data_IF_479406745511
#
_entry.id   IF_479406745511
#
_cell.length_a   1.000
_cell.length_b   1.000
_cell.length_c   1.000
_cell.angle_alpha   90.00
_cell.angle_beta   90.00
_cell.angle_gamma   90.00
#
_symmetry.space_group_name_H-M   'P 1'
#
loop_
_entity.id
_entity.type
_entity.pdbx_description
1 polymer ?
#
# COMPACT_ATOMS: atom_id res chain seq x y z
N UNK A 1 26.04 -32.86 -58.61
CA UNK A 1 27.47 -32.80 -58.06
C UNK A 1 27.37 -32.79 -56.24
N UNK A 2 28.01 -32.78 -55.69
CA UNK A 2 28.13 -32.66 -54.16
C UNK A 2 26.80 -31.78 -53.21
N UNK A 3 26.40 -32.42 -52.62
CA UNK A 3 26.76 -33.24 -51.33
C UNK A 3 27.27 -31.97 -50.40
N UNK A 4 26.81 -31.70 -49.10
CA UNK A 4 27.12 -31.94 -47.83
C UNK A 4 26.45 -30.89 -46.77
N UNK A 5 25.85 -31.99 -45.42
CA UNK A 5 25.72 -31.44 -44.54
C UNK A 5 26.94 -30.43 -43.50
N UNK A 6 27.00 -29.83 -42.16
CA UNK A 6 27.35 -30.08 -41.16
C UNK A 6 26.59 -28.96 -40.20
N UNK A 7 26.20 -29.79 -38.98
CA UNK A 7 25.81 -28.90 -37.84
C UNK A 7 27.18 -28.29 -37.17
N UNK A 8 27.42 -27.17 -36.25
CA UNK A 8 27.82 -26.89 -35.56
C UNK A 8 27.63 -25.62 -34.21
N UNK A 9 27.48 -26.69 -32.51
CA UNK A 9 27.67 -25.65 -31.74
C UNK A 9 28.55 -24.92 -31.04
N UNK A 10 27.92 -23.82 -30.55
CA UNK A 10 29.20 -23.25 -29.39
C UNK A 10 28.21 -21.54 -28.93
N UNK A 11 27.37 -21.55 -27.71
CA UNK A 11 28.32 -21.65 -26.66
C UNK A 11 28.49 -20.50 -25.88
N UNK A 12 28.30 -19.96 -25.08
CA UNK A 12 29.20 -18.72 -24.09
C UNK A 12 28.84 -17.44 -24.55
N UNK A 13 28.39 -16.75 -24.27
CA UNK A 13 28.80 -15.92 -22.73
C UNK A 13 27.40 -15.08 -22.34
N UNK A 14 27.62 -15.93 -21.11
CA UNK A 14 26.87 -15.04 -19.63
C UNK A 14 27.39 -13.40 -19.28
N UNK A 15 26.25 -11.98 -19.62
CA UNK A 15 26.16 -11.16 -18.62
C UNK A 15 25.37 -10.79 -17.85
N UNK A 16 25.83 -11.24 -16.37
CA UNK A 16 25.22 -10.90 -15.44
C UNK A 16 24.80 -9.43 -15.50
N UNK A 17 23.62 -8.84 -15.48
CA UNK A 17 23.32 -7.74 -15.30
C UNK A 17 23.12 -7.86 -14.14
N UNK A 18 24.09 -7.06 -13.19
CA UNK A 18 23.58 -7.04 -11.06
C UNK A 18 22.52 -5.79 -11.29
N UNK A 19 21.82 -6.33 -10.35
CA UNK A 19 20.08 -5.72 -9.67
C UNK A 19 20.93 -4.65 -9.56
N UNK A 20 19.95 -3.12 -10.55
CA UNK A 20 20.35 -1.95 -10.24
C UNK A 20 19.79 -1.27 -8.78
N UNK A 21 20.51 -0.32 -8.05
CA UNK A 21 19.83 0.18 -7.53
C UNK A 21 19.36 1.45 -8.23
N UNK A 22 18.63 2.00 -8.08
CA UNK A 22 18.14 3.53 -8.88
C UNK A 22 19.43 4.32 -8.14
N UNK A 23 20.18 4.87 -10.21
CA UNK A 23 21.05 6.07 -10.48
C UNK A 23 20.77 7.41 -9.71
N UNK A 24 22.33 7.78 -8.46
CA UNK A 24 22.08 9.02 -7.22
C UNK A 24 22.26 9.98 -8.68
N UNK A 25 21.96 9.75 -9.97
CA UNK A 25 22.82 11.13 -11.08
C UNK A 25 21.40 11.75 -11.13
N UNK A 26 20.01 11.67 -10.88
CA UNK A 26 18.83 12.44 -10.94
C UNK A 26 19.27 14.38 -10.56
N UNK A 27 19.30 14.79 -11.74
CA UNK A 27 19.89 16.67 -11.51
C UNK A 27 18.71 16.88 -10.65
N UNK A 28 18.80 17.75 -9.50
CA UNK A 28 18.14 18.70 -8.85
C UNK A 28 17.06 19.69 -9.53
N UNK A 29 16.20 19.58 -9.29
CA UNK A 29 15.45 20.19 -10.23
C UNK A 29 15.58 21.67 -9.58
N UNK A 30 16.28 22.56 -11.23
CA UNK A 30 16.54 23.74 -11.05
C UNK A 30 14.84 24.67 -11.02
N UNK A 31 14.61 24.81 -9.41
CA UNK A 31 13.40 25.73 -8.93
C UNK A 31 14.16 27.56 -9.38
N UNK A 32 13.31 27.87 -10.12
CA UNK A 32 13.77 29.29 -10.71
C UNK A 32 13.75 30.37 -9.76
N UNK A 33 14.88 31.03 -9.65
CA UNK A 33 15.08 32.06 -8.54
C UNK A 33 13.61 32.36 -8.01
N UNK A 34 13.13 32.29 -7.09
CA UNK A 34 12.20 33.05 -6.35
C UNK A 34 13.12 33.39 -5.36
N UNK A 35 12.47 34.89 -5.12
CA UNK A 35 13.03 35.83 -4.77
C UNK A 35 12.75 35.88 -3.46
N UNK A 36 13.53 34.90 -2.25
CA UNK A 36 13.54 35.09 -0.80
C UNK A 36 13.40 36.72 -0.23
N UNK A 37 11.94 36.98 -0.03
CA UNK A 37 12.00 38.17 0.69
C UNK A 37 12.38 37.89 2.02
N UNK A 38 13.04 38.42 3.28
CA UNK A 38 13.64 38.54 4.33
C UNK A 38 12.80 38.12 5.37
N UNK A 39 12.24 36.41 5.15
CA UNK A 39 11.45 36.13 6.67
C UNK A 39 12.43 36.22 7.87
N UNK A 40 12.32 36.86 8.59
CA UNK A 40 12.97 36.75 9.94
C UNK A 40 12.27 35.81 10.59
N UNK A 41 13.04 34.67 11.24
CA UNK A 41 12.85 33.52 12.08
C UNK A 41 12.83 33.80 13.22
N UNK A 42 12.16 34.51 13.54
CA UNK A 42 11.74 34.83 14.99
C UNK A 42 10.46 34.14 15.55
N UNK A 43 10.66 32.90 15.81
CA UNK A 43 9.91 31.97 16.74
C UNK A 43 9.90 30.45 16.80
N UNK A 44 11.08 29.86 17.84
CA UNK A 44 10.91 28.37 18.07
C UNK A 44 9.87 27.79 17.78
N UNK A 45 9.35 27.19 16.83
CA UNK A 45 8.25 26.25 16.91
C UNK A 45 8.81 24.96 17.42
N UNK A 46 9.75 25.05 18.12
CA UNK A 46 9.32 23.74 19.68
C UNK A 46 8.23 23.46 20.45
N UNK A 47 7.02 23.81 19.93
CA UNK A 47 6.11 23.07 20.83
C UNK A 47 6.07 21.44 21.12
N UNK A 48 6.35 21.72 22.76
CA UNK A 48 6.93 20.15 23.45
C UNK A 48 5.85 18.89 22.67
N UNK A 49 6.46 18.35 21.65
CA UNK A 49 6.30 16.64 21.11
C UNK A 49 6.09 16.00 22.52
N UNK A 50 4.78 15.56 22.79
CA UNK A 50 4.48 14.75 23.78
C UNK A 50 5.38 13.74 23.92
N UNK A 51 5.70 13.41 25.23
CA UNK A 51 6.34 12.12 25.61
C UNK A 51 6.07 11.10 25.18
N UNK A 52 6.76 10.85 23.93
CA UNK A 52 6.33 9.37 22.65
C UNK A 52 5.64 8.24 23.69
N UNK A 53 4.79 7.84 23.71
CA UNK A 53 3.86 6.83 24.31
C UNK A 53 4.85 5.16 23.52
N UNK A 54 5.66 4.59 23.89
CA UNK A 54 5.68 3.57 23.29
C UNK A 54 5.29 2.68 22.49
N UNK A 55 4.73 2.37 21.39
CA UNK A 55 3.40 1.85 21.08
C UNK A 55 4.25 0.27 21.43
N UNK A 56 3.05 -0.53 22.58
CA UNK A 56 3.51 -0.93 22.86
C UNK A 56 3.90 -2.71 22.17
N UNK A 57 4.54 -3.26 22.36
CA UNK A 57 5.29 -4.50 21.16
C UNK A 57 4.38 -5.39 21.63
N UNK A 58 3.45 -6.10 20.08
CA UNK A 58 2.72 -6.73 20.15
C UNK A 58 2.68 -7.93 20.84
N UNK A 59 1.83 -8.41 21.48
CA UNK A 59 1.88 -9.84 22.22
C UNK A 59 2.20 -10.77 21.31
N UNK A 60 3.22 -11.98 22.35
CA UNK A 60 3.69 -12.92 21.35
C UNK A 60 2.16 -13.92 21.04
N UNK A 61 2.19 -14.02 19.85
CA UNK A 61 0.91 -14.89 18.72
C UNK A 61 0.92 -16.45 18.53
N UNK A 62 -0.22 -17.37 19.02
CA UNK A 62 -0.49 -18.41 18.95
C UNK A 62 0.47 -19.22 17.49
N UNK A 63 0.62 -20.37 17.27
CA UNK A 63 1.31 -19.95 15.69
C UNK A 63 -0.08 -20.05 14.48
N UNK A 64 0.74 -18.78 13.88
CA UNK A 64 -0.10 -18.39 12.55
C UNK A 64 0.27 -18.94 11.60
N UNK A 65 -0.50 -18.75 10.05
CA UNK A 65 -0.04 -18.73 8.91
C UNK A 65 1.23 -18.11 8.54
N UNK A 66 2.37 -18.44 8.62
CA UNK A 66 3.73 -17.96 8.13
C UNK A 66 3.45 -18.43 6.56
N UNK A 67 3.25 -17.36 5.94
CA UNK A 67 3.52 -17.05 4.59
C UNK A 67 5.37 -17.62 4.46
N UNK A 68 4.79 -18.53 3.71
CA UNK A 68 5.88 -19.82 3.22
C UNK A 68 7.47 -19.04 2.73
N UNK A 69 8.64 -19.80 2.76
CA UNK A 69 9.66 -18.25 2.04
C UNK A 69 9.16 -18.40 0.40
N UNK A 70 9.12 -18.97 -0.09
CA UNK A 70 8.61 -19.57 -1.53
C UNK A 70 7.54 -18.11 -1.77
N UNK A 71 6.56 -18.07 -0.73
CA UNK A 71 5.05 -17.21 -1.38
C UNK A 71 5.88 -15.63 -0.92
N UNK A 72 7.20 -15.67 0.17
CA UNK A 72 7.56 -14.36 0.21
C UNK A 72 8.32 -14.43 -1.32
N UNK A 73 9.22 -14.95 -1.32
CA UNK A 73 10.08 -14.66 -2.27
C UNK A 73 9.09 -14.72 -3.81
N UNK A 74 8.12 -15.02 -4.10
CA UNK A 74 7.19 -14.78 -5.27
C UNK A 74 6.09 -13.22 -4.72
N UNK A 75 6.48 -12.81 -3.92
CA UNK A 75 5.75 -11.20 -3.14
C UNK A 75 6.87 -10.76 -3.70
N UNK A 76 8.25 -10.66 -3.30
CA UNK A 76 9.44 -10.08 -3.63
C UNK A 76 9.81 -9.82 -5.20
N UNK A 77 9.85 -10.70 -5.69
CA UNK A 77 9.69 -10.54 -7.51
C UNK A 77 8.33 -9.98 -8.08
N UNK A 78 7.56 -10.04 -7.79
CA UNK A 78 6.46 -9.41 -8.10
C UNK A 78 6.50 -7.59 -7.75
N UNK A 79 6.45 -7.45 -6.19
CA UNK A 79 7.19 -6.10 -6.06
C UNK A 79 8.32 -5.30 -6.89
N UNK A 80 8.82 -6.20 -7.40
CA UNK A 80 9.80 -5.41 -8.60
C UNK A 80 9.58 -5.51 -9.51
N UNK A 81 8.98 -6.55 -9.82
CA UNK A 81 8.48 -6.13 -11.57
C UNK A 81 6.66 -7.15 -11.03
N UNK A 82 5.71 -6.55 -11.62
CA UNK A 82 4.49 -7.12 -11.36
C UNK A 82 3.88 -7.88 -13.20
N UNK A 83 4.95 -7.76 -13.56
CA UNK A 83 4.65 -8.29 -15.09
C UNK A 83 5.59 -9.57 -15.22
N UNK A 84 6.22 -10.16 -14.53
CA UNK A 84 6.86 -10.85 -14.31
C UNK A 84 6.88 -12.29 -14.97
N UNK A 85 6.86 -12.76 -16.01
CA UNK A 85 6.31 -14.13 -15.98
C UNK A 85 6.33 -15.06 -15.36
N UNK A 86 5.55 -15.94 -15.18
CA UNK A 86 5.15 -16.81 -13.69
C UNK A 86 6.64 -18.18 -14.20
N UNK A 87 6.90 -17.90 -15.28
CA UNK A 87 7.93 -18.77 -15.70
C UNK A 87 8.89 -18.74 -15.35
N UNK A 88 9.52 -16.98 -15.12
CA UNK A 88 10.29 -16.89 -14.59
C UNK A 88 10.87 -17.00 -13.39
N UNK A 89 9.34 -16.58 -12.38
CA UNK A 89 9.63 -16.82 -11.04
C UNK A 89 9.59 -17.98 -10.77
N UNK A 90 9.03 -18.79 -11.61
CA UNK A 90 9.07 -20.53 -10.97
C UNK A 90 10.96 -21.31 -11.19
N UNK A 91 11.43 -20.58 -12.00
CA UNK A 91 12.89 -20.67 -12.25
C UNK A 91 13.40 -19.82 -10.77
N UNK A 92 13.07 -19.38 -10.22
CA UNK A 92 13.90 -18.53 -9.29
C UNK A 92 13.47 -19.08 -7.86
N UNK A 93 12.52 -19.61 -8.16
CA UNK A 93 11.78 -20.46 -6.71
C UNK A 93 11.69 -21.81 -6.85
N UNK A 94 12.32 -22.80 -7.73
CA UNK A 94 12.34 -24.10 -7.74
C UNK A 94 10.66 -24.80 -8.01
N UNK A 95 10.03 -23.89 -8.33
CA UNK A 95 8.38 -24.41 -8.73
C UNK A 95 8.46 -24.63 -10.43
N UNK A 96 6.67 -24.96 -10.84
CA UNK A 96 6.19 -25.15 -11.81
C UNK A 96 6.08 -23.86 -12.18
N UNK A 97 5.69 -23.50 -13.46
CA UNK A 97 4.67 -21.45 -13.69
C UNK A 97 3.07 -22.01 -13.42
N UNK A 98 2.76 -23.09 -13.01
CA UNK A 98 1.14 -23.30 -12.96
C UNK A 98 1.15 -23.68 -11.62
N UNK A 99 2.27 -23.89 -10.92
CA UNK A 99 2.72 -24.11 -9.26
C UNK A 99 2.54 -22.60 -8.82
N UNK A 100 3.55 -21.59 -9.53
CA UNK A 100 3.58 -20.52 -9.20
C UNK A 100 1.70 -19.16 -9.31
N UNK A 101 1.11 -19.87 -10.27
CA UNK A 101 0.09 -19.52 -10.37
C UNK A 101 -0.85 -19.97 -9.30
N UNK A 102 -0.86 -20.51 -9.35
CA UNK A 102 -1.82 -21.71 -7.87
C UNK A 102 -1.74 -20.67 -6.99
N UNK A 103 -0.36 -20.38 -6.34
CA UNK A 103 -0.02 -19.99 -5.28
C UNK A 103 0.15 -18.14 -5.55
N UNK A 104 -0.09 -17.35 -6.60
CA UNK A 104 -0.34 -16.42 -6.69
C UNK A 104 -2.08 -15.90 -6.36
N UNK A 105 -2.82 -16.76 -7.19
CA UNK A 105 -4.24 -16.93 -7.24
C UNK A 105 -4.40 -17.08 -5.45
N UNK A 106 -3.90 -18.15 -4.71
CA UNK A 106 -3.98 -18.11 -3.47
C UNK A 106 -4.14 -17.09 -2.50
N UNK A 107 -2.67 -16.11 -2.77
CA UNK A 107 -2.25 -14.83 -2.26
C UNK A 107 -3.41 -13.89 -2.16
N UNK A 108 -4.01 -13.31 -3.53
CA UNK A 108 -4.80 -12.91 -3.85
C UNK A 108 -6.09 -13.18 -3.40
N UNK A 109 -6.41 -14.06 -3.16
CA UNK A 109 -7.73 -14.86 -2.76
C UNK A 109 -7.58 -14.80 -1.16
N UNK A 110 -6.73 -14.70 -0.52
CA UNK A 110 -5.84 -14.56 1.25
C UNK A 110 -5.83 -12.74 1.14
N UNK A 111 -6.33 -12.12 0.44
CA UNK A 111 -5.65 -10.80 0.66
C UNK A 111 -4.64 -10.14 0.71
N UNK A 112 -3.58 -11.32 0.85
CA UNK A 112 -2.19 -10.53 0.80
C UNK A 112 -1.73 -10.03 -0.72
N UNK A 113 -2.07 -10.33 -1.79
CA UNK A 113 -2.15 -9.52 -2.73
C UNK A 113 -3.31 -8.96 -3.17
N UNK A 114 -3.58 -7.65 -2.79
CA UNK A 114 -5.08 -7.04 -2.58
C UNK A 114 -5.50 -6.45 -4.61
N UNK A 115 -3.85 -6.58 -5.02
CA UNK A 115 -4.53 -6.09 -6.73
C UNK A 115 -2.76 -5.89 -7.26
N UNK A 116 -2.99 -5.41 -8.58
CA UNK A 116 -1.67 -5.29 -9.46
C UNK A 116 -1.95 -3.79 -9.99
N UNK A 117 -1.20 -2.73 -9.69
CA UNK A 117 -1.02 -1.71 -9.99
C UNK A 117 -0.42 -1.25 -10.61
N UNK A 118 -0.33 0.23 -11.37
CA UNK A 118 0.95 0.75 -11.86
C UNK A 118 1.53 2.11 -10.87
N UNK A 119 2.67 1.79 -10.63
CA UNK A 119 3.74 3.51 -10.35
C UNK A 119 3.68 3.83 -11.34
N UNK A 120 2.92 5.11 -10.77
CA UNK A 120 3.00 6.65 -11.76
C UNK A 120 4.04 7.52 -11.03
N UNK A 121 4.93 8.55 -12.00
CA UNK A 121 5.62 9.40 -11.21
C UNK A 121 4.90 10.70 -11.70
N UNK A 122 4.34 11.04 -10.47
CA UNK A 122 3.67 12.02 -10.69
C UNK A 122 4.11 13.70 -10.81
N UNK A 123 5.43 14.30 -10.70
CA UNK A 123 6.19 14.96 -10.91
C UNK A 123 6.26 15.17 -12.38
N UNK A 124 6.47 13.59 -13.14
CA UNK A 124 6.51 13.63 -14.82
C UNK A 124 5.15 13.75 -15.28
N UNK A 125 4.39 14.13 -14.70
CA UNK A 125 2.71 14.05 -14.94
C UNK A 125 2.13 15.84 -14.95
N UNK A 126 3.23 16.49 -13.67
CA UNK A 126 3.03 18.23 -13.90
C UNK A 126 1.51 18.24 -13.52
N UNK A 127 1.27 17.01 -12.18
CA UNK A 127 0.48 17.23 -11.73
C UNK A 127 -0.25 18.12 -10.12
N UNK A 128 0.69 18.91 -10.55
CA UNK A 128 0.92 20.07 -9.38
C UNK A 128 1.74 19.61 -8.36
N UNK A 129 1.29 20.17 -7.10
CA UNK A 129 2.18 20.18 -5.93
C UNK A 129 1.77 19.00 -4.83
N UNK A 130 2.56 17.99 -4.53
CA UNK A 130 2.40 17.46 -3.49
C UNK A 130 2.73 17.77 -2.18
N UNK A 131 1.52 17.66 -1.69
CA UNK A 131 1.56 18.48 0.05
C UNK A 131 1.12 17.17 0.77
N UNK A 132 1.40 17.39 1.96
CA UNK A 132 1.04 16.60 3.24
C UNK A 132 0.27 17.03 3.98
N UNK A 133 -0.81 17.07 4.43
CA UNK A 133 -1.77 18.11 5.01
C UNK A 133 -2.51 16.93 5.95
N UNK A 134 -2.59 17.74 7.48
CA UNK A 134 -2.89 17.23 8.78
C UNK A 134 -3.90 18.14 9.03
N UNK A 135 -5.29 16.71 9.47
CA UNK A 135 -6.91 17.99 9.75
C UNK A 135 -6.71 17.71 11.48
N UNK A 136 -7.10 18.58 12.37
CA UNK A 136 -7.44 18.28 13.29
C UNK A 136 -9.16 18.98 13.51
N UNK A 137 -9.67 17.44 13.93
CA UNK A 137 -11.08 17.45 13.79
C UNK A 137 -11.67 16.74 15.47
N UNK A 138 -13.31 17.29 15.84
CA UNK A 138 -13.86 16.66 16.87
C UNK A 138 -13.37 15.06 16.70
N UNK A 139 -13.04 14.40 17.74
CA UNK A 139 -13.37 13.18 17.60
C UNK A 139 -14.25 12.38 17.66
N UNK A 140 -15.72 12.97 17.34
CA UNK A 140 -16.90 12.57 17.18
C UNK A 140 -16.67 12.51 15.57
N UNK A 141 -16.11 13.67 14.64
CA UNK A 141 -16.10 13.70 13.55
C UNK A 141 -15.15 13.17 12.86
N UNK A 142 -13.93 12.63 13.26
CA UNK A 142 -12.67 12.15 12.76
C UNK A 142 -13.03 10.91 11.28
N UNK A 143 -13.83 9.95 11.92
CA UNK A 143 -14.20 8.54 10.75
C UNK A 143 -14.29 9.14 9.88
N UNK A 144 -15.66 10.04 9.97
CA UNK A 144 -16.56 11.04 8.53
C UNK A 144 -15.52 11.97 7.87
N UNK A 145 -14.87 12.72 8.46
CA UNK A 145 -13.73 13.40 7.73
C UNK A 145 -12.69 12.55 7.14
N UNK A 146 -12.26 11.90 7.72
CA UNK A 146 -11.47 10.39 6.94
C UNK A 146 -12.11 9.78 5.77
N UNK A 147 -13.71 9.20 5.69
CA UNK A 147 -13.98 8.80 4.95
C UNK A 147 -14.04 9.98 3.81
N UNK A 148 -14.74 11.18 3.98
CA UNK A 148 -14.64 12.36 3.12
C UNK A 148 -13.92 12.54 2.40
N UNK A 149 -12.40 12.59 2.93
CA UNK A 149 -11.40 13.15 2.24
C UNK A 149 -10.47 11.96 1.79
N UNK A 150 -10.73 10.62 1.69
CA UNK A 150 -10.35 9.23 1.54
C UNK A 150 -10.67 9.28 0.01
N UNK A 151 -12.30 9.83 -0.35
CA UNK A 151 -12.99 9.76 -1.22
C UNK A 151 -12.77 10.89 -2.63
N UNK A 152 -11.57 11.72 -2.14
CA UNK A 152 -11.44 12.75 -2.79
C UNK A 152 -10.24 12.58 -4.31
N UNK A 153 -10.54 12.92 -5.51
CA UNK A 153 -9.93 12.80 -6.55
C UNK A 153 -8.00 12.86 -6.32
N UNK A 154 -8.13 14.28 -5.63
CA UNK A 154 -6.78 14.44 -5.56
C UNK A 154 -6.13 14.42 -4.60
N UNK A 155 -6.54 13.11 -3.56
CA UNK A 155 -5.94 12.45 -2.45
C UNK A 155 -5.64 11.14 -2.48
N UNK A 156 -4.25 10.92 -2.86
CA UNK A 156 -3.58 9.93 -3.05
C UNK A 156 -3.59 8.85 -1.46
N UNK A 157 -3.54 9.15 -0.74
CA UNK A 157 -3.45 8.38 0.33
C UNK A 157 -3.68 9.36 1.72
N UNK A 158 -5.34 8.77 2.38
CA UNK A 158 -5.77 8.88 3.52
C UNK A 158 -5.57 8.43 4.96
N UNK A 159 -4.88 8.89 5.80
CA UNK A 159 -4.99 7.88 7.29
C UNK A 159 -5.41 8.78 8.27
N UNK A 160 -5.83 8.06 8.90
CA UNK A 160 -6.56 7.78 10.57
C UNK A 160 -5.77 7.82 11.46
N UNK A 161 -4.85 8.39 12.43
CA UNK A 161 -4.61 7.78 13.46
C UNK A 161 -5.40 7.53 14.68
N UNK A 162 -4.78 6.80 15.70
CA UNK A 162 -5.50 6.08 16.82
C UNK A 162 -6.09 7.54 17.98
N UNK A 163 -4.91 8.82 17.69
CA UNK A 163 -5.80 9.72 18.58
C UNK A 163 -6.45 10.92 17.81
N UNK A 164 -7.02 10.68 16.48
CA UNK A 164 -8.13 11.02 16.04
C UNK A 164 -7.52 12.01 15.05
N UNK A 165 -6.30 11.98 14.47
CA UNK A 165 -5.86 13.09 13.40
C UNK A 165 -6.51 12.56 11.94
N UNK A 166 -6.45 13.09 11.28
CA UNK A 166 -6.89 13.02 9.95
C UNK A 166 -5.70 13.85 9.15
N UNK A 167 -4.92 12.69 8.27
CA UNK A 167 -3.60 13.19 7.43
C UNK A 167 -3.70 12.60 5.99
N UNK A 168 -3.13 13.58 5.02
CA UNK A 168 -3.98 13.35 3.81
C UNK A 168 -2.35 13.55 3.26
N UNK A 169 -1.81 12.88 2.08
CA UNK A 169 -1.16 13.24 0.84
C UNK A 169 -2.30 13.21 -0.24
N UNK A 170 -1.71 14.32 -0.82
CA UNK A 170 -2.57 14.52 -2.00
C UNK A 170 -1.78 15.54 -3.07
N UNK A 171 -2.13 15.46 -4.34
CA UNK A 171 -2.18 16.24 -5.41
C UNK A 171 -2.96 17.39 -5.75
N UNK A 172 -2.24 18.85 -5.32
CA UNK A 172 -2.94 20.27 -5.32
C UNK A 172 -2.24 21.17 -5.84
N UNK A 173 -2.92 22.34 -6.77
CA UNK A 173 -2.08 23.57 -6.92
C UNK A 173 -1.49 24.24 -5.84
N UNK A 174 -0.66 25.45 -5.69
CA UNK A 174 0.04 25.75 -4.75
C UNK A 174 -1.18 26.34 -3.42
N UNK A 175 -2.13 26.60 -3.93
CA UNK A 175 -3.38 27.50 -3.34
C UNK A 175 -4.63 26.76 -2.34
N UNK A 176 -4.34 25.33 -3.57
CA UNK A 176 -5.61 24.94 -3.10
C UNK A 176 -5.97 23.83 -2.69
N UNK A 177 -4.88 22.96 -1.36
CA UNK A 177 -4.99 22.02 -0.46
C UNK A 177 -6.17 22.61 0.89
N UNK A 178 -6.54 23.90 0.84
CA UNK A 178 -7.45 24.44 1.69
C UNK A 178 -9.53 24.12 1.05
N UNK A 179 -9.15 24.64 -0.72
CA UNK A 179 -9.75 24.20 -1.06
C UNK A 179 -10.99 22.84 -0.91
N UNK A 180 -9.72 21.74 -1.32
CA UNK A 180 -9.69 20.09 -1.40
C UNK A 180 -10.73 19.77 0.25
N UNK A 181 -10.16 20.46 1.36
CA UNK A 181 -10.86 20.27 2.39
C UNK A 181 -11.94 21.16 2.58
N UNK A 182 -11.81 21.97 1.74
CA UNK A 182 -13.79 22.75 1.96
C UNK A 182 -14.47 21.64 1.01
N UNK A 183 -13.94 21.45 -0.15
CA UNK A 183 -15.23 20.75 -0.86
C UNK A 183 -15.45 19.37 -0.69
N UNK A 184 -14.42 18.92 0.38
CA UNK A 184 -14.52 17.34 0.73
C UNK A 184 -15.31 17.66 2.08
N UNK A 185 -15.12 18.05 3.45
CA UNK A 185 -15.80 18.08 4.09
C UNK A 185 -16.24 19.26 4.88
N UNK A 186 -16.06 20.62 4.26
CA UNK A 186 -16.09 21.91 4.47
C UNK A 186 -15.37 22.53 6.16
N UNK A 187 -14.63 23.31 6.40
CA UNK A 187 -13.58 24.18 6.63
C UNK A 187 -14.22 24.33 7.83
N UNK A 188 -15.06 24.10 8.50
CA UNK A 188 -16.41 24.25 9.53
C UNK A 188 -16.30 22.84 10.44
N UNK A 189 -16.01 21.96 9.85
CA UNK A 189 -15.60 20.70 10.49
C UNK A 189 -14.11 20.17 10.79
N UNK A 190 -12.78 21.57 10.59
CA UNK A 190 -11.90 21.48 10.99
C UNK A 190 -11.16 22.35 11.85
N UNK A 191 -11.05 22.14 12.96
CA UNK A 191 -10.28 22.61 14.38
C UNK A 191 -9.17 23.33 13.95
N UNK A 192 -8.26 22.68 13.22
CA UNK A 192 -7.27 23.07 12.68
C UNK A 192 -6.43 22.63 11.40
N UNK A 193 -5.77 23.03 10.29
CA UNK A 193 -5.38 22.55 9.32
C UNK A 193 -3.89 23.23 8.91
N UNK A 194 -3.21 22.43 8.68
CA UNK A 194 -1.65 21.84 8.92
C UNK A 194 -1.34 21.59 7.32
N UNK A 195 -0.54 22.42 6.34
CA UNK A 195 -0.28 22.28 5.08
C UNK A 195 1.21 21.89 4.85
N UNK A 196 2.06 21.24 4.52
CA UNK A 196 3.32 21.05 4.26
C UNK A 196 3.45 20.83 2.81
N UNK A 197 4.57 21.48 2.18
CA UNK A 197 4.61 20.84 0.68
C UNK A 197 5.90 19.98 0.94
N UNK A 198 5.40 18.84 0.18
CA UNK A 198 6.28 17.32 -0.17
C UNK A 198 7.65 17.78 -1.16
N UNK A 199 9.13 17.80 -0.45
CA UNK A 199 9.95 17.67 -1.84
C UNK A 199 10.13 16.53 -2.29
N UNK A 200 9.97 15.62 -1.44
CA UNK A 200 9.69 13.78 -2.31
C UNK A 200 9.50 12.92 -1.37
N UNK A 201 8.76 12.10 -1.89
CA UNK A 201 8.27 10.98 -1.41
C UNK A 201 8.79 9.74 -1.85
N UNK A 202 9.25 8.46 -1.65
CA UNK A 202 9.82 7.42 -2.05
C UNK A 202 8.79 6.06 -1.44
N UNK A 203 8.29 5.00 -2.23
CA UNK A 203 7.33 4.01 -2.20
C UNK A 203 8.78 2.55 -1.73
N UNK A 204 8.47 2.78 -0.94
CA UNK A 204 9.55 0.91 -0.51
C UNK A 204 8.98 0.26 0.22
N UNK A 205 8.26 -0.51 -0.30
CA UNK A 205 7.34 -1.64 0.18
C UNK A 205 8.76 -2.75 0.54
N UNK A 206 8.02 -3.06 1.84
CA UNK A 206 8.81 -3.88 2.57
C UNK A 206 8.19 -5.27 2.56
N UNK A 207 8.25 -6.51 2.23
CA UNK A 207 7.55 -7.95 2.97
C UNK A 207 8.74 -7.97 4.15
N UNK A 208 7.76 -7.68 5.29
CA UNK A 208 9.16 -7.89 6.38
C UNK A 208 8.40 -9.45 6.79
N UNK A 209 9.39 -9.96 8.22
CA UNK A 209 9.12 -11.17 8.60
C UNK A 209 7.81 -12.02 8.78
N UNK A 210 7.00 -11.00 8.89
CA UNK A 210 5.96 -11.02 9.82
C UNK A 210 5.05 -12.13 9.30
N UNK A 211 4.36 -13.46 10.10
CA UNK A 211 3.82 -14.02 10.04
C UNK A 211 1.94 -13.06 9.75
N UNK A 212 1.52 -13.92 8.23
CA UNK A 212 0.03 -13.85 8.53
C UNK A 212 -0.98 -13.87 9.41
N UNK A 213 -1.28 -13.15 10.19
CA UNK A 213 -2.26 -13.46 11.20
C UNK A 213 -3.60 -13.37 10.91
N UNK A 214 -4.12 -14.15 9.94
CA UNK A 214 -6.18 -13.41 9.35
C UNK A 214 -6.60 -13.89 10.42
N UNK A 215 -7.49 -13.52 11.19
CA UNK A 215 -8.76 -13.87 12.40
C UNK A 215 -9.68 -14.29 11.30
N UNK A 216 -10.40 -15.22 11.60
CA UNK A 216 -12.05 -15.27 11.39
C UNK A 216 -12.87 -14.09 12.00
N UNK A 217 -13.60 -13.48 11.07
CA UNK A 217 -14.06 -12.80 11.42
C UNK A 217 -15.83 -13.22 11.83
N UNK A 218 -16.10 -14.49 11.95
CA UNK A 218 -16.78 -14.53 13.09
C UNK A 218 -16.86 -15.42 14.27
N UNK A 219 -15.46 -15.75 14.70
CA UNK A 219 -15.33 -16.77 15.36
C UNK A 219 -13.68 -16.28 15.97
N UNK A 220 -13.20 -15.48 15.41
CA UNK A 220 -12.02 -15.28 15.66
C UNK A 220 -10.77 -15.37 15.88
N UNK A 221 -11.04 -16.88 15.42
CA UNK A 221 -9.88 -18.00 15.88
C UNK A 221 -8.95 -17.68 14.33
N UNK A 222 -7.57 -18.27 14.36
CA UNK A 222 -6.48 -17.87 13.07
C UNK A 222 -7.05 -19.04 12.06
N UNK A 223 -7.08 -18.05 10.68
CA UNK A 223 -7.44 -18.71 9.48
C UNK A 223 -6.04 -19.26 9.22
N UNK A 224 -6.28 -20.87 8.84
CA UNK A 224 -5.27 -22.06 8.62
C UNK A 224 -5.43 -22.19 6.81
N UNK A 225 -4.50 -23.57 6.62
CA UNK A 225 -4.53 -23.71 5.11
C UNK A 225 -5.84 -24.02 4.23
N UNK A 226 -7.13 -24.72 5.09
CA UNK A 226 -8.25 -24.81 4.89
C UNK A 226 -9.67 -23.61 4.86
N UNK A 227 -8.84 -22.94 5.54
CA UNK A 227 -9.56 -21.76 5.59
C UNK A 227 -10.58 -21.20 4.52
N UNK A 228 -11.96 -20.64 4.39
CA UNK A 228 -12.85 -19.87 3.50
C UNK A 228 -12.31 -18.20 3.36
N UNK A 229 -12.21 -17.75 2.15
CA UNK A 229 -12.30 -16.08 2.01
C UNK A 229 -13.67 -16.26 1.16
N UNK A 230 -14.32 -14.73 1.50
CA UNK A 230 -15.31 -14.32 0.34
C UNK A 230 -15.57 -13.28 0.38
N UNK A 231 -15.71 -12.14 -0.36
CA UNK A 231 -16.09 -10.83 -0.38
C UNK A 231 -17.92 -10.91 -0.87
N UNK A 232 -17.71 -10.26 0.70
CA UNK A 232 -19.51 -9.38 0.80
C UNK A 232 -19.11 -8.10 0.62
N UNK A 233 -20.39 -7.44 -0.62
CA UNK A 233 -19.94 -5.95 -0.49
C UNK A 233 -18.67 -5.41 -0.98
N UNK A 234 -18.28 -5.54 -1.64
CA UNK A 234 -16.58 -5.88 -1.81
C UNK A 234 -15.63 -5.46 -0.90
N UNK A 235 -16.29 -5.98 0.37
CA UNK A 235 -15.04 -6.43 1.64
C UNK A 235 -14.84 -7.66 1.46
N UNK A 236 -13.35 -8.17 1.50
CA UNK A 236 -12.81 -9.64 1.84
C UNK A 236 -13.15 -10.04 3.35
N UNK A 237 -13.66 -10.92 3.81
CA UNK A 237 -13.57 -11.73 5.02
C UNK A 237 -12.89 -13.07 5.03
N UNK A 238 -12.74 -13.37 5.89
CA UNK A 238 -11.91 -14.35 6.22
C UNK A 238 -12.25 -15.67 7.30
N UNK A 239 -12.51 -16.67 7.05
CA UNK A 239 -13.01 -17.66 7.60
C UNK A 239 -12.32 -18.72 7.86
N UNK A 240 -12.73 -19.70 9.40
CA UNK A 240 -11.84 -21.22 9.22
C UNK A 240 -12.50 -21.66 9.12
N UNK A 241 -13.72 -22.14 8.54
CA UNK A 241 -14.10 -23.23 7.59
C UNK A 241 -15.79 -22.62 7.04
N UNK A 242 -16.12 -23.00 6.29
CA UNK A 242 -17.57 -22.89 5.38
C UNK A 242 -18.72 -22.72 5.95
N UNK A 243 -18.71 -23.36 7.11
CA UNK A 243 -19.62 -23.21 8.94
C UNK A 243 -19.92 -21.78 9.21
N UNK A 244 -18.59 -21.27 9.07
CA UNK A 244 -18.16 -20.11 9.84
C UNK A 244 -18.76 -18.74 8.73
N UNK A 245 -18.01 -19.07 7.44
CA UNK A 245 -18.91 -18.52 5.87
C UNK A 245 -19.85 -18.19 6.47
N UNK A 246 -20.85 -19.91 5.90
CA UNK A 246 -22.22 -19.60 5.78
C UNK A 246 -23.01 -18.98 6.59
N UNK A 247 -21.99 -18.93 8.09
CA UNK A 247 -23.57 -18.36 9.30
C UNK A 247 -22.84 -16.77 9.34
N UNK A 248 -21.58 -16.00 8.76
CA UNK A 248 -21.90 -14.67 8.55
C UNK A 248 -22.78 -14.36 7.43
N UNK A 249 -22.43 -14.84 6.24
CA UNK A 249 -23.43 -14.78 5.01
C UNK A 249 -24.70 -14.36 5.68
N UNK A 250 -25.69 -15.56 5.82
CA UNK A 250 -26.76 -15.62 6.67
C UNK A 250 -27.29 -14.32 7.61
N UNK A 251 -25.84 -14.15 8.82
CA UNK A 251 -25.86 -13.25 9.75
C UNK A 251 -26.22 -11.71 8.82
N UNK A 252 -25.69 -11.54 7.32
CA UNK A 252 -25.22 -9.95 7.00
C UNK A 252 -26.45 -10.16 5.96
N UNK A 253 -27.03 -10.82 5.28
CA UNK A 253 -28.16 -10.83 4.25
C UNK A 253 -29.34 -10.07 5.87
N UNK A 254 -29.37 -10.81 6.77
CA UNK A 254 -30.24 -10.15 7.68
C UNK A 254 -30.77 -8.97 8.17
N UNK A 255 -29.43 -8.18 8.51
CA UNK A 255 -28.82 -7.39 8.68
C UNK A 255 -28.95 -6.20 7.78
N UNK A 256 -29.42 -6.20 6.11
CA UNK A 256 -29.25 -6.03 4.93
C UNK A 256 -30.62 -5.96 4.70
N UNK A 257 -31.25 -7.05 5.18
CA UNK A 257 -33.33 -7.00 4.87
C UNK A 257 -34.03 -6.03 5.99
N UNK A 258 -32.97 -5.92 7.00
CA UNK A 258 -34.02 -5.14 7.97
C UNK A 258 -33.86 -4.02 8.22
N UNK A 259 -32.59 -3.46 7.03
CA UNK A 259 -32.22 -1.84 7.06
C UNK A 259 -33.17 -0.80 5.99
#
# INVERSE_FOLDING_TARGET
MRASLRRGHNCLSVAHDTAGFPDASRPAARFGRLRFGHLRFDRPLFGRSPPGRLLPAPAERPTMRTLDETDREIIRLLLADARRPYSDIAERVDLSAPAVSDRVDRLREIGVIEGFTLRIDGDALSDGLSVFATLSVAPADAERVHQAVAGHERVEHAFLTADGEVTVVARVEEETARDLVDDAVGLEAVDELSVRPLDAHEWSPAVGDADLAVECVECGNTVTAEGESARIDGTLYHFCCGSCRENFEQRFERIEEGA
#
